data_IF_354802007434
#
_entry.id   IF_354802007434
#
_cell.length_a   1.000
_cell.length_b   1.000
_cell.length_c   1.000
_cell.angle_alpha   90.00
_cell.angle_beta   90.00
_cell.angle_gamma   90.00
#
_symmetry.space_group_name_H-M   'P 1'
#
loop_
_entity.id
_entity.type
_entity.pdbx_description
1 polymer ?
#
# COMPACT_ATOMS: atom_id res chain seq x y z
N UNK A 1 4.08 14.35 2.82
CA UNK A 1 4.48 14.75 1.96
C UNK A 1 4.25 16.14 1.58
N UNK A 2 5.31 17.61 0.59
CA UNK A 2 5.58 18.52 0.71
C UNK A 2 4.66 19.00 -0.76
N UNK A 3 3.56 18.53 -1.18
CA UNK A 3 2.60 18.88 -2.24
C UNK A 3 1.74 19.81 -2.41
N UNK A 4 1.68 20.67 -2.93
CA UNK A 4 0.57 21.74 -3.38
C UNK A 4 -0.60 21.01 -4.24
N UNK A 5 -1.62 20.85 -3.43
CA UNK A 5 -2.72 20.24 -4.32
C UNK A 5 -3.95 21.01 -4.77
N UNK A 6 -3.84 22.30 -4.63
CA UNK A 6 -5.05 23.00 -4.99
C UNK A 6 -4.95 23.10 -6.66
N UNK A 7 -6.15 23.18 -6.81
CA UNK A 7 -6.38 23.32 -9.15
C UNK A 7 -5.65 22.16 -9.61
N UNK A 8 -5.57 21.20 -8.86
CA UNK A 8 -4.76 19.58 -9.31
C UNK A 8 -6.14 18.88 -9.77
N UNK A 9 -5.16 18.28 -11.03
CA UNK A 9 -6.05 16.66 -11.31
C UNK A 9 -5.90 15.82 -10.06
N UNK A 10 -6.55 14.87 -9.69
CA UNK A 10 -6.46 13.89 -8.64
C UNK A 10 -6.98 12.52 -8.85
N UNK A 11 -7.10 11.93 -7.84
CA UNK A 11 -7.75 10.18 -8.32
C UNK A 11 -9.03 9.96 -9.02
N UNK A 12 -10.11 11.25 -8.18
CA UNK A 12 -11.35 11.16 -9.06
C UNK A 12 -11.08 11.40 -10.68
N UNK A 13 -10.64 12.48 -10.99
CA UNK A 13 -10.33 12.95 -12.00
C UNK A 13 -9.99 12.02 -12.88
N UNK A 14 -8.96 10.73 -12.95
CA UNK A 14 -8.45 9.69 -13.16
C UNK A 14 -9.64 8.39 -13.28
N UNK A 15 -10.32 8.24 -11.76
CA UNK A 15 -11.20 7.44 -12.28
C UNK A 15 -12.35 8.01 -13.01
N UNK A 16 -12.59 8.60 -13.77
CA UNK A 16 -13.73 9.92 -14.18
C UNK A 16 -13.69 9.04 -15.94
N UNK A 17 -11.92 9.23 -16.00
CA UNK A 17 -10.94 9.34 -17.10
C UNK A 17 -9.48 9.40 -17.20
N UNK A 18 -10.02 7.54 -17.51
CA UNK A 18 -8.18 6.93 -16.86
C UNK A 18 -7.71 7.08 -18.24
N UNK A 19 -7.35 7.95 -19.14
CA UNK A 19 -6.73 8.43 -20.17
C UNK A 19 -5.05 9.01 -19.46
N UNK A 20 -4.03 8.59 -20.24
CA UNK A 20 -2.39 8.52 -19.71
C UNK A 20 -2.51 10.18 -19.75
N UNK A 21 -3.25 11.20 -20.56
CA UNK A 21 -3.32 12.66 -20.57
C UNK A 21 -3.63 13.14 -18.99
N UNK A 22 -4.84 12.46 -18.65
CA UNK A 22 -5.06 12.58 -17.61
C UNK A 22 -4.41 12.43 -16.36
N UNK A 23 -4.08 10.79 -16.61
CA UNK A 23 -2.60 10.49 -15.50
C UNK A 23 -1.97 11.25 -15.03
N UNK A 24 -1.23 11.61 -15.97
CA UNK A 24 0.04 12.21 -16.32
C UNK A 24 -0.17 13.75 -15.35
N UNK A 25 -1.21 14.38 -15.96
CA UNK A 25 -1.21 15.52 -15.27
C UNK A 25 -2.14 15.34 -13.77
N UNK A 26 -2.28 14.40 -13.19
CA UNK A 26 -3.04 14.01 -11.71
C UNK A 26 -1.49 13.75 -10.98
N UNK A 27 -0.40 13.36 -11.53
CA UNK A 27 0.67 12.88 -10.60
C UNK A 27 1.20 14.45 -10.45
N UNK A 28 1.99 14.07 -9.55
CA UNK A 28 2.96 15.31 -8.96
C UNK A 28 4.31 14.85 -8.13
N UNK A 29 5.67 15.62 -8.39
CA UNK A 29 6.77 15.62 -7.32
C UNK A 29 6.52 15.70 -5.94
N UNK A 30 6.68 14.50 -5.19
CA UNK A 30 6.83 14.77 -3.66
C UNK A 30 7.89 15.97 -3.33
N UNK A 31 7.78 16.59 -2.59
CA UNK A 31 8.94 17.91 -1.90
C UNK A 31 10.16 16.76 -1.28
N UNK A 32 9.79 15.30 -0.93
CA UNK A 32 10.79 14.74 -0.46
C UNK A 32 12.03 14.15 -1.76
N UNK A 33 11.29 14.22 -2.67
CA UNK A 33 12.83 13.92 -3.52
C UNK A 33 13.59 14.66 -3.93
N UNK A 34 13.64 15.94 -3.10
CA UNK A 34 14.81 16.70 -2.85
C UNK A 34 15.86 16.21 -2.06
N UNK A 35 15.02 15.05 -1.08
CA UNK A 35 16.20 14.24 0.01
C UNK A 35 16.62 13.20 0.21
N UNK A 36 16.00 12.38 -1.14
CA UNK A 36 16.55 11.33 -1.18
C UNK A 36 16.80 10.85 -2.82
N UNK A 37 17.62 10.08 -3.14
CA UNK A 37 18.22 10.05 -4.76
C UNK A 37 16.91 9.07 -5.46
N UNK A 38 16.43 9.59 -6.29
CA UNK A 38 15.46 9.00 -7.27
C UNK A 38 14.50 9.90 -6.73
N UNK A 39 13.12 9.43 -8.04
CA UNK A 39 12.06 10.26 -7.97
C UNK A 39 10.78 9.38 -7.27
N UNK A 40 10.05 10.95 -6.49
CA UNK A 40 9.03 9.88 -5.84
C UNK A 40 7.67 10.88 -6.17
N UNK A 41 7.21 10.58 -7.10
CA UNK A 41 5.29 10.92 -7.40
C UNK A 41 4.55 10.68 -6.58
N UNK A 42 3.16 11.45 -6.89
CA UNK A 42 2.39 11.38 -5.79
C UNK A 42 1.06 11.21 -6.89
N UNK A 43 0.67 10.75 -7.32
CA UNK A 43 -0.85 10.72 -7.48
C UNK A 43 -1.97 10.88 -6.51
N UNK A 44 -2.55 12.27 -6.08
CA UNK A 44 -3.34 12.76 -5.48
C UNK A 44 -4.51 12.52 -4.95
N UNK A 45 -4.64 11.98 -3.58
CA UNK A 45 -6.20 11.22 -3.37
C UNK A 45 -7.06 12.37 -3.13
N UNK A 46 -8.13 12.28 -3.39
CA UNK A 46 -9.27 13.11 -3.38
C UNK A 46 -10.48 12.57 -2.67
N UNK A 47 -11.41 13.72 -1.38
CA UNK A 47 -12.55 13.10 -1.42
C UNK A 47 -13.95 12.54 -2.00
N UNK A 48 -13.63 12.86 -3.27
CA UNK A 48 -14.52 13.08 -4.54
C UNK A 48 -14.68 11.31 -4.84
N UNK A 49 -13.38 10.64 -4.71
CA UNK A 49 -12.82 9.83 -4.87
C UNK A 49 -14.39 8.52 -4.36
N UNK A 50 -14.76 8.83 -3.26
CA UNK A 50 -16.54 8.33 -2.97
C UNK A 50 -17.26 8.10 -3.96
N UNK A 51 -17.14 9.18 -4.88
CA UNK A 51 -18.47 8.94 -5.76
C UNK A 51 -18.08 7.44 -6.89
N UNK A 52 -17.22 6.84 -6.57
CA UNK A 52 -16.75 5.93 -7.20
C UNK A 52 -16.57 4.46 -5.62
N UNK A 53 -17.20 4.74 -5.01
CA UNK A 53 -17.43 3.60 -4.13
C UNK A 53 -19.01 3.23 -3.95
N UNK A 54 -19.42 2.85 -5.07
CA UNK A 54 -20.76 2.38 -5.11
C UNK A 54 -21.13 1.26 -4.53
N UNK A 55 -22.56 0.68 -4.03
CA UNK A 55 -22.10 -0.49 -3.10
C UNK A 55 -22.28 -2.21 -4.32
N UNK A 56 -22.57 -1.89 -6.21
CA UNK A 56 -22.52 -2.74 -6.66
C UNK A 56 -21.75 -1.78 -7.91
N UNK A 57 -20.05 -2.10 -7.68
CA UNK A 57 -19.20 -1.37 -9.16
C UNK A 57 -19.41 -2.32 -10.26
N UNK A 58 -19.22 -2.13 -11.64
CA UNK A 58 -19.64 -2.64 -12.78
C UNK A 58 -18.03 -3.55 -12.59
N UNK A 59 -18.18 -4.45 -13.52
CA UNK A 59 -16.88 -4.96 -13.76
C UNK A 59 -15.86 -3.85 -14.41
N UNK A 60 -16.18 -3.01 -15.49
CA UNK A 60 -15.45 -1.67 -16.02
C UNK A 60 -15.05 -0.52 -14.64
N UNK A 61 -15.91 -0.25 -14.01
CA UNK A 61 -15.38 0.91 -13.04
C UNK A 61 -14.26 -0.26 -11.93
N UNK A 62 -14.36 -1.31 -12.12
CA UNK A 62 -13.23 -1.99 -11.27
C UNK A 62 -11.69 -1.77 -11.94
N UNK A 63 -11.81 -1.82 -13.48
CA UNK A 63 -10.82 -2.05 -14.00
C UNK A 63 -10.14 -0.68 -14.33
N UNK A 64 -10.84 0.80 -14.07
CA UNK A 64 -10.54 1.84 -14.24
C UNK A 64 -8.99 2.26 -13.65
N UNK A 65 -8.75 2.06 -12.86
CA UNK A 65 -7.27 1.82 -12.11
C UNK A 65 -6.02 1.19 -12.66
N UNK A 66 -6.60 0.33 -13.23
CA UNK A 66 -5.83 -0.60 -14.17
C UNK A 66 -4.86 0.05 -15.23
N UNK A 67 -6.09 0.63 -15.68
CA UNK A 67 -5.90 1.04 -17.45
C UNK A 67 -5.45 2.39 -17.12
N UNK A 68 -5.72 2.67 -16.16
CA UNK A 68 -5.08 4.93 -15.59
C UNK A 68 -3.52 3.93 -15.28
N UNK A 69 -3.08 3.21 -14.40
CA UNK A 69 -2.05 2.73 -13.98
C UNK A 69 -1.06 2.24 -15.12
N UNK A 70 -1.74 1.40 -16.19
CA UNK A 70 -0.86 0.54 -17.45
C UNK A 70 -0.70 1.54 -18.47
N UNK A 71 -0.90 3.26 -17.94
CA UNK A 71 -0.37 4.13 -18.91
C UNK A 71 0.83 4.82 -18.23
N UNK A 72 1.44 4.40 -17.47
CA UNK A 72 2.38 5.17 -16.73
C UNK A 72 3.40 4.45 -16.15
N UNK A 73 2.86 2.72 -15.72
CA UNK A 73 3.95 1.79 -15.12
C UNK A 73 5.29 1.70 -15.17
N UNK A 74 5.35 1.85 -16.38
CA UNK A 74 6.48 1.62 -17.22
C UNK A 74 7.80 2.89 -16.64
N UNK A 75 6.82 3.87 -16.01
CA UNK A 75 7.69 5.31 -15.92
C UNK A 75 8.46 4.91 -13.85
N UNK A 76 7.88 3.86 -13.67
CA UNK A 76 8.41 3.28 -11.93
C UNK A 76 8.91 1.94 -11.95
N UNK A 77 9.88 2.08 -11.10
CA UNK A 77 10.22 1.04 -10.32
C UNK A 77 9.06 0.11 -9.74
N UNK A 78 8.08 1.26 -9.02
CA UNK A 78 7.40 0.81 -7.81
C UNK A 78 5.94 1.38 -7.28
N UNK A 79 4.78 1.42 -7.62
CA UNK A 79 3.79 2.20 -7.25
C UNK A 79 3.42 1.26 -6.04
N UNK A 80 2.94 2.48 -5.32
CA UNK A 80 2.34 1.76 -3.48
C UNK A 80 0.50 2.33 -3.58
N UNK A 81 -0.42 1.95 -3.54
CA UNK A 81 -1.52 2.61 -3.52
C UNK A 81 -1.95 1.97 -1.83
N UNK A 82 -2.07 3.22 -1.22
CA UNK A 82 -2.43 3.70 0.09
C UNK A 82 -4.18 3.67 0.13
N UNK A 83 -4.98 2.80 0.80
CA UNK A 83 -6.46 1.64 0.65
C UNK A 83 -6.79 2.74 2.08
N UNK A 84 -7.93 3.01 2.10
CA UNK A 84 -8.71 3.29 3.57
C UNK A 84 -9.72 1.82 3.83
N UNK A 85 -9.07 1.49 5.44
CA UNK A 85 -9.53 0.30 6.01
C UNK A 85 -10.79 -0.42 6.05
N UNK A 86 -10.97 -0.32 4.45
CA UNK A 86 -12.51 -0.76 4.46
C UNK A 86 -12.59 -1.80 3.49
N UNK A 87 -13.20 -2.53 2.85
CA UNK A 87 -13.43 -3.72 1.67
C UNK A 87 -15.04 -3.00 0.96
N UNK A 88 -14.47 -1.79 0.37
CA UNK A 88 -15.30 -1.20 -0.12
C UNK A 88 -14.78 -1.27 -1.77
N UNK A 89 -15.73 -0.27 -2.73
CA UNK A 89 -15.35 -0.68 -4.31
C UNK A 89 -14.06 0.12 -4.43
N UNK A 90 -14.12 0.99 -3.98
CA UNK A 90 -12.14 1.70 -4.20
C UNK A 90 -11.71 0.73 -3.78
N UNK A 91 -11.15 -0.02 -2.34
CA UNK A 91 -10.48 -0.75 -2.20
C UNK A 91 -10.18 -1.95 -3.39
N UNK A 92 -11.51 -2.74 -3.65
CA UNK A 92 -11.37 -3.76 -4.29
C UNK A 92 -10.87 -3.12 -6.03
N UNK A 93 -11.16 -2.31 -6.41
CA UNK A 93 -10.61 -1.22 -7.70
C UNK A 93 -8.81 -1.38 -7.59
N UNK A 94 -8.66 -0.80 -6.59
CA UNK A 94 -6.93 -0.97 -5.96
C UNK A 94 -6.23 -1.93 -6.04
N UNK A 95 -6.94 -3.30 -5.35
CA UNK A 95 -6.48 -4.30 -5.48
C UNK A 95 -6.86 -5.30 -6.70
N UNK A 96 -7.85 -4.87 -7.39
CA UNK A 96 -7.53 -5.53 -9.25
C UNK A 96 -6.64 -5.25 -9.74
N UNK A 97 -6.23 -3.73 -9.38
CA UNK A 97 -4.75 -2.98 -10.17
C UNK A 97 -3.54 -3.41 -9.74
N UNK A 98 -3.67 -4.32 -8.66
CA UNK A 98 -2.03 -4.62 -7.73
C UNK A 98 -1.87 -5.50 -8.38
N UNK A 99 -0.48 -6.01 -7.78
CA UNK A 99 0.20 -7.09 -8.04
C UNK A 99 0.12 -7.92 -6.74
N UNK A 100 0.24 -7.70 -5.46
CA UNK A 100 0.68 -7.74 -4.40
C UNK A 100 -0.27 -6.87 -3.35
N UNK A 101 -1.11 -7.50 -2.09
CA UNK A 101 -1.45 -6.64 -1.39
C UNK A 101 -0.40 -6.78 0.17
N UNK A 102 -0.62 -6.07 0.70
CA UNK A 102 -0.01 -5.80 1.81
C UNK A 102 -0.78 -5.36 3.01
N UNK A 103 -1.55 -6.26 4.11
CA UNK A 103 -2.26 -6.35 4.66
C UNK A 103 -1.38 -5.49 6.27
N UNK A 104 -2.03 -4.06 6.43
CA UNK A 104 -1.04 -3.64 7.89
C UNK A 104 -2.55 -3.89 8.62
N UNK A 105 -2.07 -4.42 10.26
CA UNK A 105 -2.92 -4.47 11.14
C UNK A 105 -2.16 -4.03 12.63
N UNK A 106 -2.23 -3.62 13.38
CA UNK A 106 -2.42 -3.06 15.48
C UNK A 106 -2.43 -4.83 16.08
N UNK A 107 -1.52 -5.52 16.81
CA UNK A 107 -1.53 -6.42 17.76
C UNK A 107 -3.12 -6.25 18.43
N UNK A 108 -4.26 -5.98 18.30
CA UNK A 108 -5.50 -6.24 19.25
C UNK A 108 -6.44 -7.45 18.88
N UNK A 109 -7.55 -7.45 19.42
CA UNK A 109 -8.47 -8.77 19.25
C UNK A 109 -8.82 -8.69 17.97
N UNK A 110 -9.48 -7.73 17.72
CA UNK A 110 -10.55 -7.20 16.41
C UNK A 110 -9.60 -7.13 15.08
N UNK A 111 -8.34 -7.11 15.57
CA UNK A 111 -7.28 -6.81 13.76
C UNK A 111 -6.73 -8.61 13.44
N UNK A 112 -6.80 -9.41 14.23
CA UNK A 112 -6.88 -10.65 13.69
C UNK A 112 -7.82 -10.89 13.33
N UNK A 113 -9.01 -10.81 13.14
CA UNK A 113 -10.30 -11.05 12.49
C UNK A 113 -10.39 -10.67 10.95
N UNK A 114 -10.03 -8.99 11.37
CA UNK A 114 -9.86 -8.12 10.16
C UNK A 114 -8.41 -8.32 9.37
N UNK A 115 -7.69 -8.99 9.38
CA UNK A 115 -6.56 -9.54 8.79
C UNK A 115 -7.24 -11.10 8.30
N UNK A 116 -7.87 -12.38 9.04
CA UNK A 116 -8.70 -13.01 8.42
C UNK A 116 -9.65 -12.66 7.03
N UNK A 117 -10.63 -11.86 7.68
CA UNK A 117 -11.79 -11.39 6.40
C UNK A 117 -10.70 -10.24 5.50
N UNK A 118 -9.51 -9.51 5.60
CA UNK A 118 -8.75 -9.00 4.30
C UNK A 118 -8.61 -10.28 3.56
N UNK A 119 -7.41 -11.40 4.08
CA UNK A 119 -7.00 -12.00 3.70
C UNK A 119 -7.75 -13.19 2.28
N UNK A 120 -9.52 -13.31 3.19
CA UNK A 120 -10.38 -14.60 2.54
C UNK A 120 -10.65 -12.95 1.08
N UNK A 121 -10.79 -11.76 1.21
CA UNK A 121 -11.14 -10.99 0.58
C UNK A 121 -9.87 -10.98 -0.59
N UNK A 122 -9.14 -10.81 -0.89
CA UNK A 122 -8.00 -10.84 -1.70
C UNK A 122 -7.82 -12.36 -2.40
N UNK A 123 -8.01 -13.18 -1.52
CA UNK A 123 -8.42 -14.73 -2.56
C UNK A 123 -9.85 -14.61 -3.32
N UNK A 124 -10.41 -13.86 -2.94
CA UNK A 124 -12.14 -13.83 -3.65
C UNK A 124 -11.30 -12.83 -4.76
N UNK A 125 -11.12 -11.62 -5.22
CA UNK A 125 -10.83 -11.57 -5.98
C UNK A 125 -9.69 -11.66 -7.18
N UNK A 126 -8.41 -12.56 -6.28
CA UNK A 126 -8.13 -13.26 -7.55
C UNK A 126 -8.37 -14.37 -8.10
N UNK A 127 -9.54 -14.97 -7.74
CA UNK A 127 -10.31 -15.66 -8.55
C UNK A 127 -11.43 -15.65 -9.44
N UNK A 128 -11.69 -14.16 -9.14
CA UNK A 128 -13.12 -13.87 -9.61
C UNK A 128 -12.63 -12.37 -10.72
N UNK A 129 -11.38 -11.85 -10.31
CA UNK A 129 -10.81 -10.55 -10.62
C UNK A 129 -9.75 -10.66 -11.61
N UNK A 130 -8.69 -11.12 -10.63
CA UNK A 130 -7.43 -10.19 -10.72
C UNK A 130 -6.58 -11.79 -10.76
N UNK A 131 -6.40 -13.01 -11.41
CA UNK A 131 -5.51 -13.95 -11.32
C UNK A 131 -4.41 -13.99 -10.26
N UNK A 132 -3.73 -12.81 -11.06
CA UNK A 132 -2.21 -12.10 -10.86
C UNK A 132 -1.93 -11.39 -9.42
N UNK A 133 -3.30 -11.42 -8.17
CA UNK A 133 -2.87 -10.67 -7.29
C UNK A 133 -2.38 -11.89 -5.93
N UNK A 134 -1.85 -11.41 -5.32
CA UNK A 134 -1.43 -12.28 -4.27
C UNK A 134 -1.42 -11.42 -3.00
N UNK A 135 -1.22 -12.03 -1.85
CA UNK A 135 -1.57 -11.62 -0.51
C UNK A 135 0.33 -11.38 -0.19
N UNK A 136 1.07 -9.84 -0.03
CA UNK A 136 2.28 -10.38 -0.13
C UNK A 136 2.66 -10.69 1.86
N UNK A 137 2.09 -10.31 2.62
CA UNK A 137 1.75 -10.62 3.74
C UNK A 137 0.56 -9.35 4.80
N UNK A 138 1.53 -9.93 6.01
CA UNK A 138 0.72 -9.02 7.12
C UNK A 138 1.92 -8.12 7.87
N UNK A 139 1.49 -7.37 8.06
CA UNK A 139 2.66 -6.14 8.92
C UNK A 139 2.00 -5.51 9.70
N UNK A 140 2.27 -6.27 11.23
CA UNK A 140 2.05 -5.89 12.45
C UNK A 140 3.09 -4.51 12.82
N UNK A 141 1.97 -3.43 12.70
CA UNK A 141 2.31 -2.01 13.07
C UNK A 141 1.77 -1.54 14.89
N UNK A 142 2.39 -0.85 15.28
CA UNK A 142 2.77 0.20 16.87
C UNK A 142 2.15 -0.94 17.45
N UNK A 143 3.30 -1.78 17.72
CA UNK A 143 4.30 -2.89 18.70
C UNK A 143 4.17 -2.28 19.70
N UNK A 144 3.82 -2.33 20.84
CA UNK A 144 4.66 -2.12 22.44
C UNK A 144 5.06 -3.40 22.81
N UNK A 145 6.41 -3.56 22.60
CA UNK A 145 7.05 -4.94 23.02
C UNK A 145 6.70 -5.52 24.47
N UNK A 146 6.70 -4.05 25.64
CA UNK A 146 6.56 -4.97 27.19
C UNK A 146 5.31 -4.91 27.22
N UNK A 147 4.38 -4.86 26.10
CA UNK A 147 2.55 -5.72 26.04
C UNK A 147 2.74 -6.90 25.91
N UNK A 148 1.78 -7.78 27.11
CA UNK A 148 1.29 -9.11 27.10
C UNK A 148 0.25 -9.33 25.88
N UNK A 149 -0.30 -8.39 26.16
CA UNK A 149 -1.42 -8.10 25.02
C UNK A 149 -1.10 -8.70 23.72
N UNK A 150 -0.02 -7.34 23.17
CA UNK A 150 0.42 -7.76 22.20
C UNK A 150 0.87 -8.78 21.43
N UNK A 151 1.98 -9.30 22.69
CA UNK A 151 2.84 -10.63 22.34
C UNK A 151 2.05 -11.44 22.13
N UNK A 152 0.92 -11.74 23.08
CA UNK A 152 -0.17 -12.88 22.93
C UNK A 152 -0.79 -12.90 21.23
N UNK A 153 -1.38 -12.00 21.02
CA UNK A 153 -2.07 -11.25 19.38
C UNK A 153 -1.30 -11.61 18.12
N UNK A 154 0.34 -10.87 18.54
CA UNK A 154 1.20 -11.70 17.50
C UNK A 154 1.25 -12.98 17.64
N UNK A 155 1.72 -13.76 18.39
CA UNK A 155 1.58 -14.85 18.71
C UNK A 155 0.34 -15.91 17.98
N UNK A 156 -0.87 -15.12 18.15
CA UNK A 156 -1.85 -15.98 17.52
C UNK A 156 -1.89 -15.68 15.70
N UNK A 157 -1.54 -14.13 15.27
CA UNK A 157 -1.48 -13.99 14.20
C UNK A 157 -0.57 -14.72 13.82
N UNK A 158 0.84 -15.77 13.89
CA UNK A 158 2.05 -16.27 13.55
C UNK A 158 1.17 -17.69 13.31
N UNK A 159 0.69 -18.11 14.67
CA UNK A 159 -0.51 -19.70 14.90
C UNK A 159 -1.56 -20.32 13.42
N UNK A 160 -1.94 -18.64 13.22
CA UNK A 160 -3.05 -18.71 12.39
C UNK A 160 -2.51 -18.33 10.82
N UNK A 161 -1.35 -17.79 10.84
CA UNK A 161 -1.02 -17.04 9.25
C UNK A 161 0.20 -17.25 8.74
N UNK A 162 0.88 -18.30 9.83
CA UNK A 162 2.03 -18.53 9.63
C UNK A 162 3.13 -17.76 8.72
N UNK A 163 3.71 -18.12 7.83
CA UNK A 163 5.04 -17.49 7.27
C UNK A 163 4.53 -15.85 6.51
N UNK A 164 3.28 -15.53 6.59
CA UNK A 164 2.42 -14.43 6.00
C UNK A 164 2.44 -13.12 6.93
N UNK A 165 2.34 -14.01 8.20
CA UNK A 165 2.71 -12.74 9.09
C UNK A 165 4.57 -11.88 8.79
N UNK A 166 4.59 -10.71 8.54
CA UNK A 166 5.91 -10.36 7.92
C UNK A 166 6.68 -10.08 8.97
N UNK A 167 8.31 -10.18 8.86
CA UNK A 167 9.04 -9.31 9.87
C UNK A 167 9.99 -8.51 8.86
N UNK A 168 10.08 -6.89 9.44
CA UNK A 168 10.33 -7.24 11.22
C UNK A 168 8.95 -6.55 11.31
N UNK A 169 8.58 -6.62 12.72
CA UNK A 169 7.00 -5.80 13.59
C UNK A 169 7.12 -4.15 13.47
N UNK A 170 6.69 -3.45 13.23
CA UNK A 170 6.82 -1.89 13.70
C UNK A 170 6.54 -1.82 14.71
N UNK A 171 7.12 -1.13 15.42
CA UNK A 171 7.30 -0.67 17.21
C UNK A 171 6.66 0.70 17.04
N UNK A 172 5.47 0.85 17.76
CA UNK A 172 5.16 2.25 18.15
C UNK A 172 5.85 3.44 18.85
N UNK A 173 6.66 4.54 18.05
CA UNK A 173 7.57 5.04 17.82
C UNK A 173 7.15 6.84 18.12
N UNK A 174 7.04 7.61 18.65
CA UNK A 174 7.01 8.97 18.85
C UNK A 174 7.62 9.80 18.10
N UNK A 175 8.66 9.32 17.56
CA UNK A 175 9.84 9.75 16.18
C UNK A 175 9.47 9.91 14.68
N UNK A 176 7.93 8.70 14.76
CA UNK A 176 7.27 8.59 13.38
C UNK A 176 6.47 9.75 13.28
N UNK A 177 5.55 9.47 14.36
CA UNK A 177 4.43 10.93 14.32
C UNK A 177 5.12 12.44 14.50
N UNK A 178 6.35 12.39 15.01
CA UNK A 178 6.96 13.79 14.53
C UNK A 178 7.18 14.10 13.51
N UNK A 179 7.81 13.09 13.19
CA UNK A 179 8.61 13.83 11.36
C UNK A 179 7.20 13.22 10.66
N UNK A 180 6.02 13.06 10.91
CA UNK A 180 4.70 13.37 10.25
C UNK A 180 4.37 14.29 10.22
N UNK A 181 4.39 14.63 11.85
CA UNK A 181 3.40 16.40 11.73
C UNK A 181 4.18 17.37 11.12
N UNK A 182 6.01 16.97 11.08
CA UNK A 182 6.64 17.45 10.32
C UNK A 182 6.98 18.21 8.72
N UNK A 183 6.24 17.02 8.13
CA UNK A 183 5.79 16.33 6.51
C UNK A 183 7.76 15.51 6.38
N UNK A 184 8.04 15.54 6.88
CA UNK A 184 9.53 14.62 6.81
C UNK A 184 9.45 13.87 6.80
N UNK A 185 9.91 12.52 5.56
CA UNK A 185 10.96 11.90 5.93
C UNK A 185 11.26 11.31 7.32
N UNK A 186 10.95 9.62 7.58
CA UNK A 186 11.19 9.46 8.74
C UNK A 186 13.34 9.02 8.74
N UNK A 187 13.73 8.59 7.27
CA UNK A 187 15.02 8.58 7.04
C UNK A 187 16.35 9.71 7.15
N UNK A 188 15.51 10.80 7.32
CA UNK A 188 15.80 11.86 8.03
C UNK A 188 15.76 12.63 9.28
N UNK A 189 14.77 11.80 9.98
CA UNK A 189 14.77 12.59 11.24
C UNK A 189 15.75 12.06 12.36
N UNK A 190 16.09 13.07 13.15
CA UNK A 190 16.74 12.51 14.18
C UNK A 190 16.70 11.89 14.72
N UNK A 191 17.78 11.22 15.46
CA UNK A 191 17.74 10.26 16.97
C UNK A 191 17.49 8.45 16.59
N UNK A 192 18.57 7.93 17.34
CA UNK A 192 18.29 6.50 17.04
C UNK A 192 16.87 5.83 16.77
N UNK A 193 16.00 6.09 17.68
CA UNK A 193 14.86 5.59 17.39
C UNK A 193 13.99 5.93 16.19
N UNK A 194 14.64 6.59 15.88
CA UNK A 194 14.09 7.22 13.83
C UNK A 194 14.37 6.18 13.03
N UNK A 195 16.00 6.06 13.22
CA UNK A 195 16.74 5.68 12.36
C UNK A 195 16.71 3.71 11.99
N UNK A 196 16.42 3.37 13.82
CA UNK A 196 15.72 1.89 13.86
C UNK A 196 14.84 1.47 13.43
N UNK A 197 13.50 2.26 13.04
CA UNK A 197 12.40 2.12 12.34
C UNK A 197 12.52 2.57 11.19
N UNK A 198 13.18 3.35 10.60
CA UNK A 198 13.62 3.35 8.93
C UNK A 198 14.42 2.52 8.43
N UNK A 199 15.73 1.47 9.07
CA UNK A 199 15.94 0.33 9.19
C UNK A 199 14.62 -0.59 8.56
N UNK A 200 13.65 -0.80 9.69
CA UNK A 200 12.53 -1.39 9.78
C UNK A 200 12.17 -1.27 8.80
N UNK A 201 11.82 -0.44 7.83
CA UNK A 201 10.71 -0.11 7.08
C UNK A 201 11.63 -0.50 5.50
N UNK A 202 13.49 -0.28 5.68
CA UNK A 202 13.67 -0.92 4.72
C UNK A 202 13.73 -2.13 4.06
N UNK A 203 13.81 -2.81 5.51
CA UNK A 203 13.83 -4.49 5.50
C UNK A 203 12.06 -4.43 4.96
N UNK A 204 11.03 -4.05 4.92
CA UNK A 204 9.53 -4.64 4.16
C UNK A 204 9.91 -3.91 2.82
N UNK A 205 10.68 -3.08 2.55
CA UNK A 205 10.85 -2.55 0.94
C UNK A 205 11.36 -3.57 -0.09
N UNK A 206 12.95 -3.76 0.78
CA UNK A 206 13.72 -5.15 0.34
C UNK A 206 12.80 -5.98 -0.36
N UNK A 207 11.77 -6.90 0.86
CA UNK A 207 10.89 -8.14 0.16
C UNK A 207 10.02 -7.72 -0.01
N UNK A 208 9.81 -6.49 -0.50
CA UNK A 208 8.39 -6.02 -1.79
C UNK A 208 8.78 -5.93 -2.95
N UNK A 209 10.07 -5.64 -3.16
CA UNK A 209 10.59 -5.57 -4.14
C UNK A 209 11.46 -7.01 -4.64
N UNK A 210 12.08 -7.20 -3.71
CA UNK A 210 12.34 -9.34 -4.41
C UNK A 210 11.59 -9.76 -4.23
N UNK A 211 10.38 -9.60 -4.29
CA UNK A 211 9.52 -10.23 -4.52
C UNK A 211 8.23 -10.12 -6.09
N UNK A 212 8.62 -8.86 -6.41
CA UNK A 212 8.03 -8.61 -7.35
C UNK A 212 9.21 -9.07 -8.86
N UNK A 213 10.09 -9.22 -8.51
CA UNK A 213 11.25 -9.73 -9.10
C UNK A 213 11.50 -11.19 -9.83
N UNK A 214 10.99 -12.10 -8.57
CA UNK A 214 10.41 -13.05 -8.74
C UNK A 214 9.32 -13.58 -10.38
N UNK A 215 8.45 -12.67 -10.49
CA UNK A 215 7.48 -12.72 -11.39
C UNK A 215 7.87 -12.79 -12.71
N UNK A 216 8.95 -11.41 -13.01
CA UNK A 216 9.30 -10.98 -14.34
C UNK A 216 10.13 -12.51 -14.85
N UNK A 217 11.21 -13.04 -14.01
CA UNK A 217 11.61 -14.04 -14.17
C UNK A 217 10.90 -15.70 -14.42
N UNK A 218 9.70 -15.65 -14.12
CA UNK A 218 8.94 -16.87 -14.64
C UNK A 218 8.25 -16.23 -16.07
N UNK A 219 8.03 -15.23 -16.48
CA UNK A 219 7.34 -15.26 -17.65
C UNK A 219 7.96 -15.00 -19.17
N UNK A 220 9.08 -15.87 -19.09
CA UNK A 220 9.83 -16.36 -20.15
C UNK A 220 8.82 -17.33 -21.54
N UNK A 221 9.04 -17.08 -22.58
CA UNK A 221 8.21 -17.50 -23.31
C UNK A 221 8.13 -19.03 -22.84
N UNK A 222 6.87 -19.69 -22.75
CA UNK A 222 6.76 -20.83 -23.25
C UNK A 222 6.90 -21.75 -24.40
N UNK A 223 7.57 -21.66 -25.28
CA UNK A 223 7.78 -22.57 -26.75
C UNK A 223 6.90 -23.04 -26.87
#
# INVERSE_FOLDING_TARGET
>A
MDIQVAGRLNIADVLANPKEKVVRQAITSSGWAKVHPGTIDVLIGSPSAINFDGPHPSVRDVWKLEEALASVEADYDLVLVDCAPSLNALTRTAWAASDRVMVVTEPGLFSVAAADRALRAIEEIRRGLSPRLQPLGIVVNRVRPQSIEHQFRIKELRDMFGPLVLSPQLPERTSLQQAQGAAKPLHIWPGDSAQELAADFDQLLDRIIRTGRIQVADSGPQA
#
